data_IF_429284806415
#
_entry.id   IF_429284806415
#
_cell.length_a   1.000
_cell.length_b   1.000
_cell.length_c   1.000
_cell.angle_alpha   90.00
_cell.angle_beta   90.00
_cell.angle_gamma   90.00
#
_symmetry.space_group_name_H-M   'P 1'
#
loop_
_entity.id
_entity.type
_entity.pdbx_description
1 polymer ?
#
# COMPACT_ATOMS: atom_id res chain seq x y z
N UNK A 1 -35.83 66.20 34.75
CA UNK A 1 -36.43 64.49 33.98
C UNK A 1 -35.26 64.02 33.11
N UNK A 2 -33.70 63.43 33.77
CA UNK A 2 -32.63 62.96 33.04
C UNK A 2 -33.14 61.25 32.49
N UNK A 3 -33.00 61.09 31.81
CA UNK A 3 -32.88 59.63 31.38
C UNK A 3 -31.83 59.10 30.94
N UNK A 4 -31.24 58.38 31.83
CA UNK A 4 -30.13 57.42 31.40
C UNK A 4 -30.33 56.76 29.83
N UNK A 5 -29.37 57.06 29.16
CA UNK A 5 -28.67 56.05 28.05
C UNK A 5 -27.99 54.52 28.43
N UNK A 6 -28.81 53.80 27.95
CA UNK A 6 -28.08 52.37 28.72
C UNK A 6 -27.25 52.17 27.74
N UNK A 7 -26.03 51.94 27.20
CA UNK A 7 -25.54 51.53 26.16
C UNK A 7 -24.99 49.73 26.80
N UNK A 8 -25.93 49.04 25.48
CA UNK A 8 -25.84 47.71 25.67
C UNK A 8 -24.56 47.21 24.45
N UNK A 9 -23.54 46.71 25.60
CA UNK A 9 -22.76 45.76 24.94
C UNK A 9 -22.99 44.52 24.66
N UNK A 10 -22.57 44.57 23.27
CA UNK A 10 -22.91 43.46 22.50
C UNK A 10 -21.72 42.48 22.57
N UNK A 11 -21.88 41.02 23.18
CA UNK A 11 -21.03 39.78 23.18
C UNK A 11 -19.99 40.05 21.74
N UNK A 12 -18.58 40.06 22.03
CA UNK A 12 -18.04 39.28 20.85
C UNK A 12 -17.62 37.92 20.97
N UNK A 13 -18.45 37.65 19.98
CA UNK A 13 -18.34 36.07 19.48
C UNK A 13 -17.17 35.91 19.36
N UNK A 14 -15.91 35.17 19.70
CA UNK A 14 -15.04 34.62 19.78
C UNK A 14 -14.90 33.59 18.29
N UNK A 15 -14.35 34.45 17.26
CA UNK A 15 -14.14 33.90 15.73
C UNK A 15 -13.38 32.41 16.02
N UNK A 16 -13.76 31.06 16.26
CA UNK A 16 -13.30 30.12 16.22
C UNK A 16 -12.15 29.96 14.67
N UNK A 17 -11.25 30.44 14.69
CA UNK A 17 -10.10 29.84 13.21
C UNK A 17 -10.46 28.29 13.81
N UNK A 18 -11.22 27.50 12.35
CA UNK A 18 -11.32 26.22 12.75
C UNK A 18 -9.57 26.02 11.94
N UNK A 19 -9.01 25.85 13.02
CA UNK A 19 -7.94 25.17 12.48
C UNK A 19 -7.59 24.08 11.58
N UNK A 20 -7.52 24.22 10.52
CA UNK A 20 -7.50 22.88 9.15
C UNK A 20 -6.73 21.94 10.15
N UNK A 21 -7.21 20.78 10.75
CA UNK A 21 -6.20 19.76 11.01
C UNK A 21 -5.55 18.90 10.04
N UNK A 22 -5.19 19.48 8.98
CA UNK A 22 -4.14 18.94 8.28
C UNK A 22 -3.06 17.85 9.45
N UNK A 23 -2.90 16.43 8.82
CA UNK A 23 -2.60 15.98 9.80
C UNK A 23 -0.67 16.38 9.88
N UNK A 24 0.45 16.41 10.21
CA UNK A 24 1.52 16.53 10.52
C UNK A 24 2.13 15.52 9.53
N UNK A 25 1.60 14.97 8.71
CA UNK A 25 2.48 13.13 7.95
C UNK A 25 1.22 13.34 7.22
N UNK A 26 1.78 12.96 5.90
CA UNK A 26 1.07 12.34 4.44
C UNK A 26 1.83 11.06 3.72
N UNK A 27 1.37 9.96 3.76
CA UNK A 27 1.69 9.14 2.53
C UNK A 27 1.08 9.23 1.60
N UNK A 28 1.72 8.99 0.41
CA UNK A 28 1.31 8.72 -1.07
C UNK A 28 2.22 7.24 -1.76
N UNK A 29 1.57 6.97 -2.45
CA UNK A 29 1.93 5.66 -3.94
C UNK A 29 2.92 6.64 -5.03
N UNK A 30 3.29 6.13 -5.96
CA UNK A 30 3.76 6.07 -7.13
C UNK A 30 2.75 6.46 -8.43
N UNK A 31 2.01 5.26 -8.21
CA UNK A 31 0.72 5.22 -9.05
C UNK A 31 -0.78 4.82 -8.63
N UNK A 32 -1.16 5.99 -7.91
CA UNK A 32 -2.79 5.84 -7.81
C UNK A 32 -3.50 5.22 -7.21
N UNK A 33 -2.06 4.43 -6.18
CA UNK A 33 -2.84 3.33 -5.35
C UNK A 33 -3.46 1.93 -6.37
N UNK A 34 -3.06 1.87 -7.79
CA UNK A 34 -3.56 0.93 -8.37
C UNK A 34 -2.35 -0.21 -9.20
N UNK A 35 -2.31 -1.65 -8.43
CA UNK A 35 -1.15 -1.94 -9.15
C UNK A 35 -1.60 -3.53 -9.72
N UNK A 36 -1.02 -4.34 -9.93
CA UNK A 36 -1.48 -6.06 -10.63
C UNK A 36 0.03 -6.51 -9.50
N UNK A 37 -0.64 -7.97 -10.01
CA UNK A 37 0.71 -8.91 -9.38
C UNK A 37 2.00 -8.90 -10.10
N UNK A 38 2.74 -8.33 -9.13
CA UNK A 38 4.27 -8.69 -9.40
C UNK A 38 4.68 -6.83 -10.17
N UNK A 39 3.92 -6.07 -9.64
CA UNK A 39 4.17 -4.39 -9.89
C UNK A 39 5.16 -3.99 -8.15
N UNK A 40 5.86 -2.85 -8.61
CA UNK A 40 6.57 -2.52 -7.61
C UNK A 40 6.04 -1.25 -7.10
N UNK A 41 5.65 -1.00 -5.78
CA UNK A 41 5.11 -0.12 -5.30
C UNK A 41 5.98 0.88 -4.59
N UNK A 42 6.13 2.30 -4.31
CA UNK A 42 6.71 2.74 -4.43
C UNK A 42 5.86 3.67 -3.31
N UNK A 43 6.70 4.03 -2.07
CA UNK A 43 5.65 4.56 -1.16
C UNK A 43 6.48 5.68 -0.46
N UNK A 44 6.32 6.76 -0.61
CA UNK A 44 6.26 8.16 0.07
C UNK A 44 5.91 8.65 1.00
N UNK A 45 6.23 9.59 1.89
CA UNK A 45 6.23 9.81 3.20
C UNK A 45 6.79 11.39 3.33
N UNK A 46 5.48 12.54 3.55
CA UNK A 46 5.87 13.93 3.71
C UNK A 46 5.86 14.22 5.39
N UNK A 47 6.45 14.99 6.38
CA UNK A 47 5.72 15.69 7.46
C UNK A 47 6.36 16.64 7.31
N UNK A 48 4.99 17.98 7.63
CA UNK A 48 4.85 19.14 8.13
C UNK A 48 6.10 19.25 9.24
N UNK A 49 6.41 18.92 9.82
CA UNK A 49 7.35 19.12 11.37
C UNK A 49 8.20 17.78 11.41
N UNK A 50 9.52 18.34 12.08
CA UNK A 50 10.34 17.04 12.18
C UNK A 50 9.71 16.09 13.35
N UNK A 51 10.94 14.89 13.03
CA UNK A 51 10.08 14.22 13.99
C UNK A 51 10.07 12.66 13.58
N UNK A 52 9.27 11.96 14.56
CA UNK A 52 9.70 10.21 13.42
C UNK A 52 9.10 9.55 13.58
N UNK A 53 8.99 8.34 12.13
CA UNK A 53 7.60 8.14 11.26
C UNK A 53 8.29 6.58 11.59
N UNK A 54 7.23 5.56 11.42
CA UNK A 54 6.61 4.70 11.17
C UNK A 54 5.43 4.48 10.02
N UNK A 55 6.24 3.66 8.92
CA UNK A 55 5.55 3.02 7.99
C UNK A 55 4.55 1.78 7.60
N UNK A 56 3.70 1.24 8.36
CA UNK A 56 3.19 0.04 8.20
C UNK A 56 2.68 -0.31 6.81
N UNK A 57 2.46 -1.70 6.56
CA UNK A 57 1.42 -2.28 5.71
C UNK A 57 0.58 -2.95 5.94
N UNK A 58 -0.42 -3.18 5.60
CA UNK A 58 -1.07 -4.59 5.67
C UNK A 58 -1.38 -5.05 4.21
N UNK A 59 -1.48 -6.09 3.69
CA UNK A 59 -1.55 -6.60 2.41
C UNK A 59 -3.14 -7.25 2.23
N UNK A 60 -3.90 -7.50 0.85
CA UNK A 60 -4.88 -7.93 0.83
C UNK A 60 -5.23 -9.26 1.11
N UNK A 61 -4.66 -9.75 1.85
CA UNK A 61 -4.53 -11.10 2.88
C UNK A 61 -4.47 -10.81 4.51
N UNK A 62 -4.00 -9.53 4.66
CA UNK A 62 -4.46 -8.73 5.92
C UNK A 62 -2.64 -9.26 6.81
N UNK A 63 -1.80 -10.14 5.89
CA UNK A 63 -0.27 -9.54 6.55
C UNK A 63 0.21 -8.02 6.57
N UNK A 64 0.84 -8.13 8.06
CA UNK A 64 1.06 -6.78 8.83
C UNK A 64 3.00 -6.82 8.22
N UNK A 65 3.36 -5.84 7.91
CA UNK A 65 4.73 -5.67 7.41
C UNK A 65 5.04 -4.26 7.76
N UNK A 66 6.45 -4.16 8.09
CA UNK A 66 6.90 -2.72 8.72
C UNK A 66 7.47 -1.94 6.89
N UNK A 67 7.62 -1.15 6.55
CA UNK A 67 8.11 -1.05 5.27
C UNK A 67 9.50 0.37 5.40
N UNK A 68 8.89 1.28 6.76
CA UNK A 68 9.92 2.07 7.56
C UNK A 68 10.25 2.90 8.97
N UNK A 69 11.11 2.22 9.41
CA UNK A 69 12.62 1.75 8.90
C UNK A 69 12.78 0.39 8.34
N UNK A 70 13.69 0.36 8.05
CA UNK A 70 13.92 -0.74 7.12
C UNK A 70 14.40 -1.85 8.21
N UNK A 71 14.87 -1.76 9.72
CA UNK A 71 15.30 -2.83 10.21
C UNK A 71 14.59 -1.89 12.14
N UNK A 72 14.34 -2.44 12.81
CA UNK A 72 14.03 -1.84 13.98
C UNK A 72 15.12 -0.63 14.67
N UNK A 73 16.67 -1.01 14.20
CA UNK A 73 17.60 -0.22 15.12
C UNK A 73 18.02 0.77 14.23
N UNK A 74 17.35 0.72 12.74
CA UNK A 74 17.44 2.13 11.91
C UNK A 74 17.02 3.45 11.79
N UNK A 75 16.91 4.56 11.64
CA UNK A 75 16.89 5.79 11.89
C UNK A 75 15.27 5.81 11.68
N UNK A 76 14.58 6.22 12.46
CA UNK A 76 13.43 6.94 12.67
C UNK A 76 12.72 8.13 11.77
N UNK A 77 13.78 9.06 12.22
CA UNK A 77 13.84 10.66 12.28
C UNK A 77 13.24 11.24 10.76
N UNK A 78 12.60 11.69 10.18
CA UNK A 78 12.39 12.70 9.11
C UNK A 78 12.56 13.95 9.51
N UNK A 79 13.14 14.84 8.18
CA UNK A 79 13.17 16.24 8.72
C UNK A 79 11.45 16.93 7.80
N UNK A 80 11.38 17.98 8.29
CA UNK A 80 9.78 19.15 8.02
C UNK A 80 9.91 19.15 6.32
N UNK A 81 9.33 19.03 5.42
CA UNK A 81 9.21 19.33 4.20
C UNK A 81 9.76 18.23 3.10
N UNK A 82 10.88 17.38 4.07
CA UNK A 82 11.03 16.72 2.99
C UNK A 82 10.23 15.47 2.53
N UNK A 83 10.07 15.06 1.18
CA UNK A 83 9.42 13.77 0.80
C UNK A 83 10.23 12.89 0.94
N UNK A 84 10.26 11.89 1.48
CA UNK A 84 11.14 10.59 1.74
C UNK A 84 10.02 9.55 0.83
N UNK A 85 11.19 8.40 0.41
CA UNK A 85 10.33 7.44 -0.34
C UNK A 85 10.76 6.57 0.76
N UNK A 86 9.64 5.33 1.53
CA UNK A 86 10.23 3.87 2.07
C UNK A 86 11.11 3.15 0.99
N UNK A 87 12.50 2.96 1.30
CA UNK A 87 12.79 1.76 0.46
C UNK A 87 12.64 0.20 1.37
N UNK A 88 12.83 -0.73 0.20
CA UNK A 88 13.33 -1.63 0.64
C UNK A 88 14.95 -2.35 0.50
N UNK A 89 15.15 -3.62 1.02
CA UNK A 89 16.44 -3.85 1.08
C UNK A 89 17.05 -3.79 -0.35
N UNK A 90 18.45 -3.28 0.25
CA UNK A 90 19.35 -2.84 -1.69
C UNK A 90 18.69 -1.96 -2.02
N UNK A 91 18.24 -0.86 -1.33
CA UNK A 91 17.61 0.40 -2.38
C UNK A 91 16.43 0.30 -3.18
N UNK A 92 15.80 -0.89 -3.19
CA UNK A 92 14.86 -0.93 -3.88
C UNK A 92 13.64 -0.43 -3.61
N UNK A 93 12.52 -0.69 -4.36
CA UNK A 93 10.83 -0.18 -4.35
C UNK A 93 10.86 -0.53 -2.64
N UNK A 94 9.48 -0.04 -2.32
CA UNK A 94 9.33 -0.25 -0.49
C UNK A 94 8.69 -1.61 -1.03
N UNK A 95 8.05 -2.45 -1.59
CA UNK A 95 7.54 -3.54 -1.78
C UNK A 95 6.97 -4.29 -3.20
N UNK A 96 6.77 -5.25 -3.67
CA UNK A 96 6.31 -5.61 -4.67
C UNK A 96 5.07 -6.53 -4.36
N UNK A 97 4.17 -6.26 -5.32
CA UNK A 97 2.59 -6.60 -5.02
C UNK A 97 2.39 -8.05 -5.40
N UNK A 98 2.38 -8.57 -4.33
CA UNK A 98 2.25 -10.38 -3.70
C UNK A 98 0.86 -11.08 -4.17
N UNK A 99 -0.17 -10.04 -3.96
CA UNK A 99 -1.34 -10.41 -4.07
C UNK A 99 -1.83 -10.46 -5.82
N UNK A 100 -2.95 -10.90 -6.05
CA UNK A 100 -3.70 -11.36 -7.44
C UNK A 100 -4.62 -10.45 -7.35
N UNK A 101 -5.82 -10.09 -6.44
CA UNK A 101 -6.40 -9.22 -5.79
C UNK A 101 -6.24 -9.28 -4.54
N UNK A 102 -7.59 -8.13 -4.68
CA UNK A 102 -7.96 -7.09 -3.25
C UNK A 102 -7.82 -5.86 -3.22
N UNK A 103 -7.85 -5.11 -1.70
CA UNK A 103 -7.20 -4.33 -1.07
C UNK A 103 -6.03 -3.82 -0.38
N UNK A 104 -5.14 -3.37 -0.29
CA UNK A 104 -4.09 -3.11 1.12
C UNK A 104 -4.33 -1.93 1.48
N UNK A 105 -3.58 -1.58 2.60
CA UNK A 105 -3.89 -0.22 3.38
C UNK A 105 -2.01 -0.02 3.74
N UNK A 106 -1.46 1.11 3.56
CA UNK A 106 -0.34 2.10 4.01
C UNK A 106 -1.05 2.95 5.00
N UNK A 107 -0.31 2.81 6.14
CA UNK A 107 -0.42 4.05 7.10
C UNK A 107 1.31 4.37 7.75
N UNK A 108 1.12 5.86 7.38
CA UNK A 108 2.36 6.89 8.09
C UNK A 108 1.67 6.77 9.38
N UNK A 109 2.74 6.65 10.41
CA UNK A 109 2.58 7.17 11.90
C UNK A 109 3.68 8.12 12.41
N UNK A 110 2.98 9.58 12.60
CA UNK A 110 4.46 10.44 13.01
C UNK A 110 3.99 10.49 14.41
N UNK A 111 5.15 10.84 15.12
CA UNK A 111 5.32 11.59 16.47
C UNK A 111 6.98 12.11 16.97
N UNK A 112 6.14 13.03 17.91
CA UNK A 112 7.27 14.26 17.96
C UNK A 112 8.76 13.26 18.68
N UNK A 113 8.32 12.11 19.68
CA UNK A 113 9.18 11.06 20.37
C UNK A 113 9.34 10.06 19.25
N UNK A 114 11.09 9.21 19.63
CA UNK A 114 11.30 7.77 18.61
C UNK A 114 9.68 6.75 18.95
N UNK A 115 9.50 6.10 18.32
CA UNK A 115 8.98 5.11 18.97
C UNK A 115 9.89 4.06 19.19
N UNK A 116 8.91 3.25 19.97
CA UNK A 116 9.65 1.86 20.86
C UNK A 116 9.69 0.59 20.11
N UNK A 117 10.25 -0.12 19.43
CA UNK A 117 10.57 -0.67 18.23
C UNK A 117 10.93 -1.95 19.11
N UNK A 118 11.39 -1.82 20.56
CA UNK A 118 12.48 -2.89 20.67
C UNK A 118 11.25 -4.30 20.74
N UNK A 119 10.01 -4.34 20.74
CA UNK A 119 9.00 -5.52 21.15
C UNK A 119 9.00 -6.27 20.12
N UNK A 120 9.34 -5.20 19.16
CA UNK A 120 8.97 -5.74 17.56
C UNK A 120 10.55 -5.98 16.84
N UNK A 121 11.08 -6.44 17.91
CA UNK A 121 12.67 -7.03 16.91
C UNK A 121 12.70 -8.32 17.63
N UNK A 122 13.44 -8.85 16.51
CA UNK A 122 13.94 -9.87 16.41
C UNK A 122 15.11 -10.37 15.70
N UNK A 123 16.10 -10.91 16.55
CA UNK A 123 17.52 -10.65 15.91
C UNK A 123 17.93 -9.66 15.03
N UNK A 124 18.29 -8.50 15.55
CA UNK A 124 17.94 -7.18 14.68
C UNK A 124 16.87 -7.19 13.33
N UNK A 125 15.78 -7.39 13.41
CA UNK A 125 15.08 -7.56 12.25
C UNK A 125 13.79 -7.53 12.91
N UNK A 126 12.86 -7.09 11.98
CA UNK A 126 11.04 -7.36 12.42
C UNK A 126 11.00 -8.65 12.61
N UNK A 127 10.07 -9.17 13.98
CA UNK A 127 9.54 -10.09 14.10
C UNK A 127 8.05 -9.78 13.46
N UNK A 128 7.61 -10.40 12.62
CA UNK A 128 6.26 -10.64 12.12
C UNK A 128 5.52 -11.52 12.51
N UNK A 129 5.91 -12.34 13.77
CA UNK A 129 4.84 -13.06 14.82
C UNK A 129 3.96 -11.49 15.75
N UNK A 130 5.20 -11.13 16.15
CA UNK A 130 5.37 -10.00 17.19
C UNK A 130 4.10 -8.98 16.92
N UNK A 131 4.19 -8.66 15.30
CA UNK A 131 3.39 -7.73 14.33
C UNK A 131 2.31 -8.11 14.34
N UNK A 132 2.20 -9.50 14.02
CA UNK A 132 0.65 -9.66 13.98
C UNK A 132 -0.18 -10.40 15.03
N UNK A 133 0.73 -10.44 16.45
CA UNK A 133 -0.09 -10.55 17.37
C UNK A 133 -0.98 -9.31 18.18
N UNK A 134 -0.08 -8.82 17.72
CA UNK A 134 -0.32 -7.13 18.27
C UNK A 134 -1.55 -6.40 17.74
N UNK A 135 -1.83 -6.47 16.39
CA UNK A 135 -2.43 -6.57 15.39
C UNK A 135 -4.14 -7.28 15.33
N UNK A 136 -4.05 -8.45 16.38
CA UNK A 136 -5.18 -8.89 16.84
C UNK A 136 -5.47 -10.43 16.28
N UNK A 137 -3.98 -10.82 15.75
CA UNK A 137 -3.67 -12.36 15.03
C UNK A 137 -4.70 -12.49 13.33
N UNK A 138 -4.26 -13.49 12.55
CA UNK A 138 -4.77 -14.01 11.84
C UNK A 138 -6.47 -14.34 11.74
N UNK A 139 -6.84 -14.61 13.12
CA UNK A 139 -8.06 -14.87 13.72
C UNK A 139 -8.98 -13.73 13.77
N UNK A 140 -9.18 -12.83 13.65
CA UNK A 140 -9.62 -10.99 13.56
C UNK A 140 -10.02 -11.37 11.89
N UNK A 141 -11.17 -10.57 11.79
CA UNK A 141 -11.52 -11.06 10.66
C UNK A 141 -10.64 -9.74 9.73
N UNK A 142 -10.45 -9.83 8.47
CA UNK A 142 -9.49 -8.18 7.55
C UNK A 142 -10.58 -7.24 7.62
N UNK A 143 -11.64 -7.36 8.41
CA UNK A 143 -12.64 -6.30 8.10
C UNK A 143 -12.18 -4.94 8.53
N UNK A 144 -10.73 -4.33 9.52
CA UNK A 144 -11.05 -3.44 9.39
C UNK A 144 -9.13 -3.47 9.68
N UNK A 145 -8.27 -3.08 8.46
CA UNK A 145 -7.23 -3.16 8.25
C UNK A 145 -6.42 -2.08 8.75
N UNK A 146 -7.17 -1.13 9.03
CA UNK A 146 -6.46 0.67 9.66
C UNK A 146 -6.67 0.08 11.06
N UNK A 147 -7.56 -0.37 12.10
CA UNK A 147 -8.02 -0.48 13.34
C UNK A 147 -6.47 -1.58 13.55
N UNK A 148 -6.14 -2.51 12.89
CA UNK A 148 -5.14 -3.51 12.77
C UNK A 148 -3.96 -2.86 13.32
N UNK A 149 -2.86 -1.53 11.98
CA UNK A 149 -2.14 -1.39 12.16
C UNK A 149 -2.22 -0.11 13.07
N UNK A 150 -3.06 0.15 14.07
CA UNK A 150 -3.38 1.67 14.81
C UNK A 150 -3.25 0.48 15.94
N UNK A 151 -3.07 -0.53 16.74
CA UNK A 151 -3.42 -0.93 17.34
C UNK A 151 -1.26 -1.42 17.50
N UNK A 152 -0.67 -1.37 16.20
CA UNK A 152 0.44 -1.85 16.48
C UNK A 152 1.36 -0.43 16.52
N UNK A 153 0.78 0.72 15.70
CA UNK A 153 1.54 1.84 16.11
C UNK A 153 1.23 2.40 17.45
N UNK A 154 0.17 1.69 18.38
CA UNK A 154 -0.47 2.53 20.16
C UNK A 154 0.66 1.53 21.03
N UNK A 155 0.80 0.17 20.19
CA UNK A 155 2.14 -0.44 20.98
C UNK A 155 3.12 -0.02 20.75
N UNK A 156 3.54 0.54 19.37
CA UNK A 156 4.92 1.12 19.93
C UNK A 156 5.03 2.96 20.11
N UNK A 157 4.25 3.46 20.27
CA UNK A 157 3.71 4.84 21.33
C UNK A 157 2.63 4.52 22.06
N UNK A 158 3.13 3.82 23.16
CA UNK A 158 1.97 3.41 24.61
C UNK A 158 1.49 5.34 25.25
N UNK A 159 2.26 6.18 24.65
CA UNK A 159 1.58 7.45 24.64
C UNK A 159 0.67 8.08 24.30
N UNK A 160 0.38 7.42 22.92
CA UNK A 160 -0.95 7.90 22.26
C UNK A 160 -1.03 9.04 21.28
N UNK A 161 0.49 9.83 21.60
CA UNK A 161 0.97 10.86 20.93
C UNK A 161 1.56 10.82 19.70
N UNK A 162 0.89 10.43 19.01
CA UNK A 162 1.10 10.21 17.37
C UNK A 162 0.19 10.63 16.28
N UNK A 163 0.06 11.23 14.98
CA UNK A 163 -0.60 11.95 14.17
C UNK A 163 -0.04 10.66 13.10
N UNK A 164 -1.40 10.15 12.63
CA UNK A 164 -1.23 9.40 11.62
C UNK A 164 -1.96 9.82 9.92
N UNK A 165 -1.60 9.23 8.87
CA UNK A 165 -2.13 9.05 7.82
C UNK A 165 -2.45 7.63 6.77
N UNK A 166 -3.45 7.66 6.09
CA UNK A 166 -3.59 6.37 5.78
C UNK A 166 -3.84 5.98 4.50
N UNK A 167 -3.32 5.08 3.61
CA UNK A 167 -3.80 5.09 2.45
C UNK A 167 -4.39 3.88 1.84
N UNK A 168 -4.96 3.53 0.82
CA UNK A 168 -5.77 2.35 0.32
C UNK A 168 -4.87 2.18 -1.27
N UNK A 169 -4.67 0.77 -1.44
CA UNK A 169 -4.17 0.26 -2.70
C UNK A 169 -5.09 -0.80 -2.99
N UNK A 170 -5.27 -0.87 -4.37
CA UNK A 170 -6.07 -1.81 -5.14
C UNK A 170 -5.14 -2.71 -6.17
N UNK A 171 -4.88 -4.22 -5.88
CA UNK A 171 -4.81 -4.88 -6.33
C UNK A 171 -5.79 -5.51 -7.89
N UNK A 172 -5.88 -5.29 -9.01
CA UNK A 172 -6.84 -5.83 -9.74
C UNK A 172 -6.07 -6.87 -10.02
N UNK A 173 -7.24 -7.54 -10.52
CA UNK A 173 -6.18 -9.32 -11.30
C UNK A 173 -6.07 -9.04 -12.74
N UNK A 174 -4.68 -9.40 -12.78
CA UNK A 174 -4.19 -8.97 -14.29
C UNK A 174 -5.27 -9.29 -15.13
N UNK A 175 -6.22 -8.98 -15.88
CA UNK A 175 -7.03 -9.00 -16.85
C UNK A 175 -6.28 -9.72 -17.55
N UNK A 176 -6.54 -11.21 -17.79
CA UNK A 176 -6.11 -12.08 -19.30
C UNK A 176 -6.81 -11.48 -20.04
N UNK A 177 -6.18 -10.80 -21.02
CA UNK A 177 -6.01 -10.55 -22.40
C UNK A 177 -7.38 -11.68 -23.20
N UNK A 178 -8.44 -11.14 -23.03
CA UNK A 178 -9.34 -12.25 -23.52
C UNK A 178 -8.92 -12.80 -25.14
N UNK A 179 -8.51 -13.31 -25.26
CA UNK A 179 -7.59 -14.28 -26.34
C UNK A 179 -8.79 -13.57 -27.45
N UNK A 180 -8.69 -13.29 -28.33
CA UNK A 180 -9.23 -13.30 -29.44
C UNK A 180 -9.20 -14.77 -29.77
N UNK A 181 -10.28 -15.27 -29.85
CA UNK A 181 -10.40 -16.92 -30.31
C UNK A 181 -10.64 -16.61 -31.61
N UNK A 182 -9.86 -16.28 -32.58
CA UNK A 182 -9.93 -16.54 -33.60
C UNK A 182 -10.19 -17.87 -34.23
N UNK A 183 -11.19 -18.12 -34.29
CA UNK A 183 -11.57 -19.71 -34.83
C UNK A 183 -10.83 -19.37 -36.36
N UNK A 184 -9.85 -20.38 -36.52
CA UNK A 184 -8.77 -20.65 -37.61
C UNK A 184 -10.43 -21.41 -38.37
N UNK A 185 -11.06 -20.46 -39.29
CA UNK A 185 -11.58 -21.25 -40.39
C UNK A 185 -10.12 -21.18 -41.19
N UNK A 186 -10.42 -22.33 -40.79
CA UNK A 186 -9.28 -23.65 -42.24
C UNK A 186 -10.54 -23.47 -43.56
N UNK A 187 -9.65 -22.94 -44.40
CA UNK A 187 -10.32 -22.94 -45.29
C UNK A 187 -10.67 -24.69 -46.02
N UNK A 188 -11.66 -25.19 -46.19
CA UNK A 188 -11.90 -26.67 -46.40
C UNK A 188 -11.95 -26.25 -48.51
N UNK A 189 -10.97 -26.20 -48.69
CA UNK A 189 -10.52 -26.31 -50.24
C UNK A 189 -9.20 -27.23 -50.31
N UNK A 190 -10.36 -28.29 -50.99
CA UNK A 190 -9.86 -29.41 -52.10
C UNK A 190 -9.34 -30.52 -51.46
N UNK A 191 -10.31 -31.59 -51.81
CA UNK A 191 -10.44 -32.74 -51.65
C UNK A 191 -8.30 -33.36 -52.38
N UNK A 192 -7.89 -34.07 -51.64
CA UNK A 192 -7.00 -35.27 -52.27
C UNK A 192 -6.78 -36.87 -51.21
N UNK A 193 -7.66 -37.66 -52.01
CA UNK A 193 -7.26 -39.03 -52.10
C UNK A 193 -6.09 -39.20 -51.65
N UNK A 194 -5.60 -39.68 -49.90
CA UNK A 194 -4.78 -40.79 -49.69
C UNK A 194 -4.25 -40.20 -48.43
N UNK A 195 -4.33 -42.00 -48.19
CA UNK A 195 -3.96 -42.70 -46.78
C UNK A 195 -4.20 -42.78 -45.65
N UNK A 196 -5.00 -43.58 -45.13
CA UNK A 196 -5.21 -43.92 -43.99
C UNK A 196 -3.55 -44.49 -43.08
N UNK A 197 -3.16 -43.57 -42.45
CA UNK A 197 -1.80 -44.01 -41.53
C UNK A 197 -2.52 -44.20 -40.11
N UNK A 198 -2.21 -45.65 -39.80
CA UNK A 198 -3.01 -46.22 -38.63
C UNK A 198 -2.29 -45.76 -37.31
N UNK A 199 -0.87 -45.22 -37.42
CA UNK A 199 0.29 -45.14 -36.67
C UNK A 199 0.50 -43.80 -35.99
N UNK A 200 -0.41 -42.78 -36.22
CA UNK A 200 -0.60 -41.27 -35.88
C UNK A 200 -1.07 -41.51 -34.32
N UNK A 201 -0.19 -40.91 -33.24
CA UNK A 201 -0.66 -40.89 -31.82
C UNK A 201 -1.32 -39.44 -31.70
N UNK A 202 -2.59 -39.17 -31.73
CA UNK A 202 -3.19 -37.97 -31.54
C UNK A 202 -2.43 -36.75 -30.90
N UNK A 203 -3.25 -35.50 -31.17
CA UNK A 203 -2.29 -34.42 -30.31
C UNK A 203 -2.27 -34.77 -29.01
N UNK A 204 -0.96 -34.33 -28.28
CA UNK A 204 -0.73 -34.16 -26.86
C UNK A 204 -1.35 -32.62 -26.69
N UNK A 205 -2.51 -32.44 -26.49
CA UNK A 205 -2.74 -30.59 -26.00
C UNK A 205 -1.76 -30.63 -24.40
N UNK A 206 -0.44 -29.85 -25.30
CA UNK A 206 0.41 -29.38 -24.30
C UNK A 206 -0.20 -27.87 -23.93
N UNK A 207 -0.35 -27.57 -22.59
CA UNK A 207 -0.87 -26.26 -22.72
C UNK A 207 0.38 -25.35 -23.06
N UNK A 208 0.01 -24.49 -23.97
CA UNK A 208 1.44 -23.67 -24.09
C UNK A 208 1.10 -22.37 -23.39
N UNK A 209 2.28 -21.96 -22.12
CA UNK A 209 1.94 -20.82 -21.99
C UNK A 209 2.60 -19.70 -22.81
N UNK A 210 1.85 -18.62 -22.88
CA UNK A 210 2.02 -17.74 -24.21
C UNK A 210 2.74 -16.64 -23.19
N UNK A 211 4.12 -16.21 -23.08
CA UNK A 211 4.38 -15.29 -22.45
C UNK A 211 4.33 -14.18 -23.65
N UNK A 212 3.26 -12.98 -23.58
CA UNK A 212 3.77 -11.92 -23.95
C UNK A 212 4.26 -11.20 -23.68
N UNK A 213 5.47 -10.34 -24.63
CA UNK A 213 6.53 -9.64 -24.42
C UNK A 213 5.81 -8.53 -24.13
N UNK A 214 6.16 -7.80 -23.22
CA UNK A 214 5.97 -6.10 -22.70
C UNK A 214 6.59 -5.64 -24.04
N UNK A 215 5.60 -4.72 -24.48
CA UNK A 215 5.88 -3.11 -25.52
C UNK A 215 6.85 -1.98 -25.09
N UNK A 216 8.20 -2.09 -25.80
CA UNK A 216 8.23 -0.99 -24.66
C UNK A 216 7.74 0.30 -25.98
N UNK A 217 7.93 1.18 -24.89
CA UNK A 217 7.14 2.39 -25.60
C UNK A 217 8.53 3.21 -25.94
N UNK A 218 8.74 3.05 -27.16
CA UNK A 218 9.73 4.57 -27.45
C UNK A 218 9.45 5.50 -27.13
N UNK A 219 10.09 6.33 -26.86
CA UNK A 219 9.80 8.18 -26.29
C UNK A 219 10.27 8.33 -27.73
N UNK A 220 9.78 8.94 -28.65
CA UNK A 220 10.29 10.33 -29.39
C UNK A 220 10.61 11.46 -28.33
N UNK A 221 12.17 11.75 -28.49
CA UNK A 221 12.54 13.06 -28.55
C UNK A 221 11.87 14.28 -28.55
#
# INVERSE_FOLDING_TARGET
>A
MLIPLLLLAAPATPSTTAATDDPPVRVSFNDDGKYVFGDKAKVYVQSAKDGYVVVLRSDARGNLRVLSPLDPDDDQHISAGKKYEAKGRGGREAFVVEDTTGQGLILAAWSSTPFDLNRFERNAHWDPDALDDTGGGLSTAPDDPEARLLSVVDAMEPGGRYHYDAETYVVDSPRLARGVYYPYAYPYAWGGWWGYNPWWPGPVFGARVLVVPRRFGFRRW
#
